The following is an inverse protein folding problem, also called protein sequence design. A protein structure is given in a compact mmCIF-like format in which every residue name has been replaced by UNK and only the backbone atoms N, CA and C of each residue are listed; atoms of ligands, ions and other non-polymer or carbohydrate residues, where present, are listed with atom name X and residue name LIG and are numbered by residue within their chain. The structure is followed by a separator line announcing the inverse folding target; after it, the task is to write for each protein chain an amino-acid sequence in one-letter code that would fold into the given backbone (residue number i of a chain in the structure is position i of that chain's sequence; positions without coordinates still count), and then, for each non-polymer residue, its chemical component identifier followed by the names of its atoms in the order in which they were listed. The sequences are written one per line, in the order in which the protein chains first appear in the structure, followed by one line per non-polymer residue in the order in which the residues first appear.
data_IF_606086380237
#
_entry.id   IF_606086380237
#
_cell.length_a   1.000
_cell.length_b   1.000
_cell.length_c   1.000
_cell.angle_alpha   90.00
_cell.angle_beta   90.00
_cell.angle_gamma   90.00
#
_symmetry.space_group_name_H-M   'P 1'
#
loop_
_entity.id
_entity.type
_entity.pdbx_description
1 polymer ?
#
# COMPACT_ATOMS: atom_id res chain seq x y z
N UNK A 1 -5.50 -14.32 -45.45
CA UNK A 1 -6.14 -15.26 -44.49
C UNK A 1 -5.21 -15.74 -43.84
N UNK A 2 -5.37 -15.42 -42.68
CA UNK A 2 -4.20 -15.85 -41.52
C UNK A 2 -5.07 -16.81 -40.13
N UNK A 3 -5.56 -18.15 -40.92
CA UNK A 3 -6.21 -18.72 -39.81
C UNK A 3 -5.38 -18.47 -38.30
N UNK A 4 -5.92 -17.33 -37.67
CA UNK A 4 -5.43 -17.42 -36.20
C UNK A 4 -6.35 -18.25 -35.35
N UNK A 5 -5.38 -19.37 -34.70
CA UNK A 5 -5.71 -20.40 -33.59
C UNK A 5 -6.65 -19.31 -32.97
N UNK A 6 -7.58 -19.83 -32.68
CA UNK A 6 -8.67 -19.26 -31.38
C UNK A 6 -7.94 -18.92 -30.15
N UNK A 7 -7.82 -18.29 -29.00
CA UNK A 7 -7.63 -18.74 -27.66
C UNK A 7 -8.68 -19.49 -27.09
N UNK A 8 -8.42 -20.70 -26.25
CA UNK A 8 -9.61 -21.56 -25.93
C UNK A 8 -9.80 -20.78 -24.60
N UNK A 9 -8.90 -20.48 -23.44
CA UNK A 9 -9.22 -20.29 -22.13
C UNK A 9 -8.28 -19.50 -21.62
N UNK A 10 -8.78 -18.96 -20.58
CA UNK A 10 -7.23 -18.43 -20.05
C UNK A 10 -6.64 -18.82 -19.08
N UNK A 11 -7.25 -19.94 -18.45
CA UNK A 11 -6.92 -21.31 -17.82
C UNK A 11 -5.86 -21.68 -19.03
N UNK A 12 -6.16 -22.57 -20.13
CA UNK A 12 -5.23 -23.11 -21.09
C UNK A 12 -3.55 -22.08 -21.29
N UNK A 13 -4.45 -20.98 -21.60
CA UNK A 13 -2.80 -19.98 -21.34
C UNK A 13 -1.97 -20.30 -20.80
N UNK A 14 -2.33 -20.10 -19.03
CA UNK A 14 -1.78 -20.44 -17.92
C UNK A 14 -1.37 -21.34 -17.70
N UNK A 15 -1.66 -22.86 -18.61
CA UNK A 15 -1.28 -24.40 -18.32
C UNK A 15 -0.23 -24.55 -19.30
N UNK A 16 -0.60 -24.38 -20.77
CA UNK A 16 0.45 -23.79 -21.70
C UNK A 16 1.97 -23.08 -21.09
N UNK A 17 1.72 -21.60 -20.33
CA UNK A 17 2.76 -21.22 -19.54
C UNK A 17 3.36 -22.09 -18.90
N UNK A 18 3.21 -23.07 -18.21
CA UNK A 18 3.70 -24.19 -17.75
C UNK A 18 4.47 -25.18 -18.51
N UNK A 19 4.02 -25.68 -19.58
CA UNK A 19 4.93 -26.51 -20.20
C UNK A 19 5.98 -25.58 -21.18
N UNK A 20 5.25 -24.54 -21.78
CA UNK A 20 6.34 -24.05 -22.83
C UNK A 20 6.34 -22.36 -23.03
N UNK A 21 7.10 -21.80 -23.38
CA UNK A 21 7.10 -20.60 -23.74
C UNK A 21 5.67 -19.52 -24.50
N UNK A 22 5.19 -18.91 -23.84
CA UNK A 22 3.90 -18.53 -24.07
C UNK A 22 4.29 -17.86 -25.73
N UNK A 23 3.49 -17.97 -26.87
CA UNK A 23 3.64 -16.56 -28.08
C UNK A 23 3.09 -15.53 -27.37
N UNK A 24 3.52 -14.40 -28.06
CA UNK A 24 3.04 -13.06 -27.86
C UNK A 24 1.99 -12.25 -27.70
N UNK A 25 0.83 -12.73 -28.53
CA UNK A 25 -0.57 -12.87 -28.69
C UNK A 25 -0.79 -13.84 -27.82
N UNK A 26 -1.07 -14.43 -26.91
CA UNK A 26 -0.96 -15.45 -25.74
C UNK A 26 -1.05 -14.44 -24.43
N UNK A 27 0.35 -14.12 -24.17
CA UNK A 27 1.23 -13.27 -23.15
C UNK A 27 -0.32 -11.55 -23.06
N UNK A 28 -0.23 -11.45 -24.76
CA UNK A 28 -1.32 -9.87 -24.53
C UNK A 28 -2.44 -9.88 -24.21
N UNK A 29 -3.11 -11.30 -24.64
CA UNK A 29 -4.74 -11.54 -24.08
C UNK A 29 -4.53 -11.74 -22.70
N UNK A 30 -3.70 -12.25 -22.35
CA UNK A 30 -3.54 -12.61 -20.53
C UNK A 30 -3.73 -11.92 -19.99
N UNK A 31 -2.54 -11.02 -20.58
CA UNK A 31 -2.43 -9.19 -19.90
C UNK A 31 -3.99 -8.84 -19.76
N UNK A 32 -4.17 -8.79 -20.99
CA UNK A 32 -5.81 -8.04 -20.87
C UNK A 32 -6.15 -8.38 -20.06
N UNK A 33 -6.79 -9.63 -19.68
CA UNK A 33 -7.55 -10.29 -18.64
C UNK A 33 -7.16 -10.13 -17.11
N UNK A 34 -5.81 -10.29 -17.21
CA UNK A 34 -5.79 -10.24 -15.86
C UNK A 34 -5.09 -8.64 -15.29
N UNK A 35 -5.06 -7.78 -15.60
CA UNK A 35 -4.25 -6.20 -15.40
C UNK A 35 -5.49 -5.47 -16.60
N UNK A 36 -6.15 -5.66 -17.39
CA UNK A 36 -7.14 -4.72 -17.70
C UNK A 36 -6.10 -4.06 -18.84
N UNK A 37 -6.00 -2.50 -19.34
CA UNK A 37 -5.27 -1.58 -20.28
C UNK A 37 -3.76 -1.92 -19.38
N UNK A 38 -2.52 -2.08 -20.69
CA UNK A 38 -1.17 -1.79 -20.22
C UNK A 38 -1.21 -0.61 -19.72
N UNK A 39 0.19 -0.76 -19.01
CA UNK A 39 0.20 0.17 -17.77
C UNK A 39 1.60 0.72 -18.68
N UNK A 40 1.73 1.65 -18.94
CA UNK A 40 2.74 2.31 -19.76
C UNK A 40 3.80 2.37 -18.92
N UNK A 41 5.19 1.92 -19.21
CA UNK A 41 6.03 2.64 -18.38
C UNK A 41 6.75 4.43 -18.16
N UNK A 42 6.64 4.72 -17.20
CA UNK A 42 6.97 5.82 -16.72
C UNK A 42 8.12 6.27 -16.38
N UNK A 43 9.29 7.05 -17.64
CA UNK A 43 10.28 7.95 -17.28
C UNK A 43 10.61 8.26 -15.80
N UNK A 44 11.90 7.63 -15.12
CA UNK A 44 12.63 8.28 -13.66
C UNK A 44 13.60 8.39 -14.38
N UNK A 45 13.87 9.54 -12.62
CA UNK A 45 15.04 10.33 -13.14
C UNK A 45 16.45 9.05 -12.90
N UNK A 46 17.71 9.56 -13.66
CA UNK A 46 19.26 8.57 -13.10
C UNK A 46 19.55 8.22 -12.16
N UNK A 47 19.03 9.79 -11.39
CA UNK A 47 19.46 9.93 -9.97
C UNK A 47 18.37 8.88 -9.21
N UNK A 48 17.18 9.03 -9.55
CA UNK A 48 16.42 8.07 -8.28
C UNK A 48 16.61 6.57 -8.49
N UNK A 49 16.84 5.78 -9.86
CA UNK A 49 17.35 5.00 -10.24
C UNK A 49 18.33 4.84 -9.51
N UNK A 50 19.52 5.35 -9.92
CA UNK A 50 20.98 5.01 -8.72
C UNK A 50 20.45 4.77 -7.40
N UNK A 51 19.80 5.92 -6.92
CA UNK A 51 19.35 5.76 -5.36
C UNK A 51 18.70 4.86 -4.59
N UNK A 52 18.22 4.39 -5.81
CA UNK A 52 17.22 2.43 -5.12
C UNK A 52 18.09 1.85 -5.66
N UNK A 53 19.02 1.51 -6.67
CA UNK A 53 19.77 0.45 -6.75
C UNK A 53 21.10 0.38 -5.09
N UNK A 54 21.79 1.39 -4.93
CA UNK A 54 22.71 1.90 -3.72
C UNK A 54 21.72 1.49 -2.66
N UNK A 55 20.61 1.81 -2.48
CA UNK A 55 19.61 1.80 -1.10
C UNK A 55 19.10 0.15 -0.92
N UNK A 56 19.30 0.02 -2.14
CA UNK A 56 18.66 -1.66 -1.96
C UNK A 56 17.15 -2.08 -1.95
N UNK A 57 16.31 -0.98 -2.69
CA UNK A 57 15.07 -1.35 -3.15
C UNK A 57 14.87 -1.33 -4.55
N UNK A 58 13.81 -1.61 -4.71
CA UNK A 58 13.21 -1.59 -6.09
C UNK A 58 12.25 -0.02 -6.43
N UNK A 59 12.68 0.20 -7.88
CA UNK A 59 11.42 1.38 -7.99
C UNK A 59 11.26 1.32 -9.09
N UNK A 60 10.16 1.11 -9.38
CA UNK A 60 9.04 0.46 -10.60
C UNK A 60 7.76 2.14 -10.70
N UNK A 61 7.64 2.80 -12.21
CA UNK A 61 7.00 3.73 -12.46
C UNK A 61 6.35 3.61 -13.69
N UNK A 62 4.78 3.99 -13.52
CA UNK A 62 3.93 3.38 -14.53
C UNK A 62 3.09 4.71 -14.63
N UNK A 63 2.54 4.93 -15.77
CA UNK A 63 1.12 6.17 -16.60
C UNK A 63 -0.11 5.48 -16.99
N UNK A 64 -1.29 5.85 -16.43
CA UNK A 64 -2.52 5.60 -16.81
C UNK A 64 -2.46 6.90 -17.65
N UNK A 65 -3.37 6.80 -19.04
CA UNK A 65 -3.91 8.24 -19.92
C UNK A 65 -5.52 8.27 -19.49
N UNK A 66 -5.63 9.13 -19.48
CA UNK A 66 -7.43 9.64 -19.76
C UNK A 66 -7.45 10.39 -20.98
N UNK A 67 -9.04 10.07 -21.62
CA UNK A 67 -8.93 10.92 -22.77
C UNK A 67 -9.35 12.39 -22.68
N UNK A 68 -8.68 12.89 -23.99
CA UNK A 68 -8.66 14.14 -24.16
C UNK A 68 -10.06 15.09 -23.47
N UNK A 69 -10.36 15.75 -22.45
CA UNK A 69 -11.35 16.75 -22.60
C UNK A 69 -11.27 17.86 -22.90
N UNK A 70 -12.13 18.37 -24.10
CA UNK A 70 -12.63 19.88 -24.36
C UNK A 70 -12.88 20.90 -23.39
N UNK A 71 -13.36 20.72 -22.24
CA UNK A 71 -13.68 22.07 -21.63
C UNK A 71 -13.04 21.74 -20.23
N UNK A 72 -12.18 20.77 -19.74
CA UNK A 72 -11.28 20.80 -18.99
C UNK A 72 -9.60 20.23 -19.34
N UNK A 73 -8.62 20.99 -18.10
CA UNK A 73 -7.66 20.34 -18.55
C UNK A 73 -6.94 19.29 -17.69
N UNK A 74 -6.35 18.18 -18.22
CA UNK A 74 -6.54 17.13 -17.89
C UNK A 74 -5.26 17.29 -16.47
N UNK A 75 -5.82 16.90 -15.16
CA UNK A 75 -5.40 17.02 -13.96
C UNK A 75 -4.44 15.77 -13.51
N UNK A 76 -2.72 15.65 -14.04
CA UNK A 76 -2.20 14.74 -13.68
C UNK A 76 -1.73 14.88 -12.23
N UNK A 77 -1.51 13.90 -11.58
CA UNK A 77 -0.90 13.31 -10.03
C UNK A 77 0.07 12.07 -9.85
N UNK A 78 0.98 12.38 -9.58
CA UNK A 78 1.99 10.98 -9.05
C UNK A 78 2.06 10.47 -7.68
N UNK A 79 1.17 9.56 -7.31
CA UNK A 79 0.98 9.22 -5.89
C UNK A 79 2.10 8.18 -6.23
N UNK A 80 2.49 7.66 -4.83
CA UNK A 80 3.84 6.69 -4.74
C UNK A 80 3.36 5.57 -3.58
N UNK A 81 4.00 4.36 -3.69
CA UNK A 81 3.52 3.43 -2.35
C UNK A 81 4.53 2.95 -1.96
N UNK A 82 5.04 2.95 -0.80
CA UNK A 82 6.45 2.13 -0.05
C UNK A 82 5.74 1.13 0.53
N UNK A 83 6.49 -0.16 0.18
CA UNK A 83 6.52 -1.37 0.83
C UNK A 83 7.94 -1.65 1.45
N UNK A 84 8.18 -1.97 2.49
CA UNK A 84 9.13 -2.00 3.22
C UNK A 84 9.74 -3.23 4.67
N UNK A 85 10.64 -4.22 4.59
CA UNK A 85 10.31 -4.91 6.20
C UNK A 85 10.97 -4.15 6.66
N UNK A 86 10.93 -4.77 7.98
CA UNK A 86 11.98 -3.85 9.48
C UNK A 86 13.28 -4.01 8.90
N UNK A 87 14.21 -3.39 9.59
CA UNK A 87 15.58 -2.57 9.89
C UNK A 87 16.58 -3.05 10.46
N UNK A 88 15.61 -3.85 11.46
CA UNK A 88 16.57 -4.08 13.09
C UNK A 88 15.82 -5.26 12.98
N UNK A 89 16.28 -5.86 14.23
CA UNK A 89 16.04 -7.41 14.69
C UNK A 89 14.60 -6.52 15.65
N UNK A 90 13.60 -7.22 16.03
CA UNK A 90 12.50 -6.94 17.22
C UNK A 90 12.98 -7.05 18.33
N UNK A 91 14.05 -7.53 19.22
CA UNK A 91 15.04 -7.81 20.16
C UNK A 91 15.83 -6.64 20.40
N UNK A 92 16.21 -5.43 19.07
CA UNK A 92 16.89 -4.68 20.24
C UNK A 92 15.80 -3.84 20.11
N UNK A 93 16.32 -2.34 21.07
CA UNK A 93 15.57 -1.34 21.75
C UNK A 93 14.79 -1.10 21.13
N UNK A 94 13.24 -0.42 21.39
CA UNK A 94 12.54 0.35 20.11
C UNK A 94 12.64 1.50 19.80
N UNK A 95 13.80 2.42 20.31
CA UNK A 95 13.81 3.68 19.55
C UNK A 95 14.88 3.46 18.84
N UNK A 96 15.72 2.26 18.71
CA UNK A 96 16.87 2.09 17.65
C UNK A 96 15.95 0.97 16.42
N UNK A 97 15.11 0.47 17.30
CA UNK A 97 13.85 0.02 15.76
C UNK A 97 13.32 1.11 15.11
N UNK A 98 12.80 1.94 15.46
CA UNK A 98 12.14 3.20 15.11
C UNK A 98 13.08 4.04 14.13
N UNK A 99 13.89 4.51 15.16
CA UNK A 99 15.24 5.13 14.72
C UNK A 99 15.55 4.51 12.94
N UNK A 100 15.89 3.47 12.92
CA UNK A 100 15.86 2.77 11.60
C UNK A 100 15.18 2.52 10.50
N UNK A 101 13.94 2.42 11.13
CA UNK A 101 12.69 2.42 10.01
C UNK A 101 12.19 3.70 9.55
N UNK A 102 12.43 4.77 10.32
CA UNK A 102 11.83 6.48 9.87
C UNK A 102 13.22 6.56 8.82
N UNK A 103 14.49 6.10 8.96
CA UNK A 103 15.45 6.89 7.93
C UNK A 103 15.34 5.98 6.90
N UNK A 104 14.90 4.78 6.98
CA UNK A 104 14.35 4.24 5.75
C UNK A 104 13.28 4.68 5.01
N UNK A 105 12.31 4.53 5.32
CA UNK A 105 11.15 5.59 4.82
C UNK A 105 11.73 7.03 4.60
N UNK A 106 12.52 7.85 5.45
CA UNK A 106 13.15 8.93 4.34
C UNK A 106 14.27 9.03 3.43
N UNK A 107 14.87 7.88 3.36
CA UNK A 107 15.28 7.25 1.66
C UNK A 107 14.15 7.17 0.76
N UNK A 108 13.60 6.29 1.02
CA UNK A 108 12.72 5.74 0.01
C UNK A 108 11.41 6.79 -0.61
N UNK A 109 11.27 8.45 0.60
CA UNK A 109 10.82 9.14 0.53
C UNK A 109 11.06 10.48 -0.69
N UNK A 110 12.67 10.24 0.00
CA UNK A 110 13.26 11.29 -1.35
C UNK A 110 13.47 10.37 -2.79
N UNK A 111 13.53 9.29 -2.90
CA UNK A 111 13.38 8.39 -3.96
C UNK A 111 11.90 8.84 -4.74
N UNK A 112 11.35 8.87 -3.75
CA UNK A 112 9.65 9.53 -4.03
C UNK A 112 10.01 10.52 -5.13
N UNK A 113 9.65 11.45 -4.21
CA UNK A 113 10.62 12.66 -4.44
C UNK A 113 11.29 12.97 -5.65
N UNK A 114 12.30 12.16 -6.12
CA UNK A 114 13.38 12.12 -7.48
C UNK A 114 12.55 11.86 -8.37
N UNK A 115 11.19 11.19 -8.59
CA UNK A 115 9.95 10.50 -9.12
C UNK A 115 9.25 11.84 -9.24
N UNK A 116 9.45 12.51 -8.72
CA UNK A 116 7.90 13.65 -8.72
C UNK A 116 6.71 13.15 -8.35
N UNK A 117 6.91 12.23 -7.21
CA UNK A 117 5.40 11.78 -6.63
C UNK A 117 4.95 13.44 -5.84
N UNK A 118 3.73 13.36 -5.92
CA UNK A 118 2.51 14.47 -5.19
C UNK A 118 2.04 13.85 -3.87
N UNK A 119 1.90 12.36 -4.11
CA UNK A 119 0.79 12.19 -2.62
C UNK A 119 1.87 10.59 -2.28
N UNK A 120 2.35 10.44 -1.13
CA UNK A 120 2.91 9.45 -0.75
C UNK A 120 1.93 8.24 0.47
N UNK A 121 2.03 7.23 0.07
CA UNK A 121 1.68 6.53 1.18
C UNK A 121 2.60 5.13 1.45
N UNK A 122 2.99 5.42 2.93
CA UNK A 122 3.12 3.91 3.50
C UNK A 122 2.53 2.94 3.92
N UNK A 123 3.07 1.41 4.57
CA UNK A 123 2.09 0.52 4.78
C UNK A 123 1.81 0.54 6.09
N UNK A 124 0.95 -0.38 6.16
CA UNK A 124 0.41 -0.09 7.86
C UNK A 124 1.29 -0.37 9.05
N UNK A 125 0.99 0.46 10.28
CA UNK A 125 2.08 0.38 11.54
C UNK A 125 3.44 0.39 11.00
N UNK A 126 3.57 1.42 10.27
CA UNK A 126 5.27 1.87 9.03
C UNK A 126 6.46 2.16 10.04
N UNK A 127 6.67 2.06 11.91
CA UNK A 127 6.76 2.46 12.49
C UNK A 127 7.91 1.66 13.30
N UNK A 128 6.85 0.26 13.13
CA UNK A 128 8.06 -0.86 13.81
C UNK A 128 7.76 -1.93 12.95
N UNK A 129 7.97 -3.33 14.21
CA UNK A 129 7.46 -4.55 13.65
C UNK A 129 5.93 -4.68 13.57
N UNK A 130 5.19 -5.87 13.36
CA UNK A 130 3.69 -6.10 13.17
C UNK A 130 4.06 -7.18 14.19
N UNK A 131 3.53 -6.74 15.68
CA UNK A 131 4.28 -7.25 16.28
C UNK A 131 2.88 -7.94 17.77
N UNK A 132 1.40 -7.63 17.04
CA UNK A 132 0.51 -8.07 17.28
C UNK A 132 0.07 -9.45 17.08
N UNK A 133 0.62 -10.47 16.70
CA UNK A 133 0.74 -11.86 16.79
C UNK A 133 0.93 -12.06 17.85
N UNK A 134 1.99 -11.60 18.62
CA UNK A 134 2.30 -12.38 20.04
C UNK A 134 1.51 -11.94 21.27
N UNK A 135 0.23 -10.94 21.07
CA UNK A 135 -0.49 -10.42 22.17
C UNK A 135 0.01 -9.42 23.48
N UNK A 136 1.33 -9.55 23.31
CA UNK A 136 1.74 -8.97 24.83
C UNK A 136 2.22 -7.65 24.17
N UNK A 137 1.84 -6.33 25.47
CA UNK A 137 1.56 -5.22 25.69
C UNK A 137 2.94 -4.57 25.64
N UNK A 138 4.06 -5.04 26.96
CA UNK A 138 5.70 -4.33 26.48
C UNK A 138 6.22 -5.28 25.82
N UNK A 139 7.29 -4.69 25.43
CA UNK A 139 7.32 -3.40 25.13
C UNK A 139 6.95 -2.87 24.06
N UNK A 140 6.29 -3.41 23.16
CA UNK A 140 5.24 -3.34 21.90
C UNK A 140 4.26 -1.78 22.03
N UNK A 141 3.74 -1.59 23.23
CA UNK A 141 2.68 -0.52 23.11
C UNK A 141 2.99 0.78 23.09
N UNK A 142 4.70 0.89 23.98
CA UNK A 142 5.67 1.99 23.60
C UNK A 142 5.88 2.45 22.12
N UNK A 143 5.47 1.57 21.53
CA UNK A 143 5.52 1.97 19.89
C UNK A 143 4.61 3.26 19.53
N UNK A 144 3.79 3.12 20.56
CA UNK A 144 2.64 3.98 20.26
C UNK A 144 3.05 5.52 20.72
N UNK A 145 2.60 6.31 19.24
CA UNK A 145 3.18 7.84 19.28
C UNK A 145 1.44 9.18 19.28
N UNK A 146 1.64 9.95 19.40
CA UNK A 146 0.85 11.36 19.24
C UNK A 146 0.81 11.28 18.12
N UNK A 147 -0.53 10.96 17.30
CA UNK A 147 -0.93 11.20 16.23
C UNK A 147 -0.86 13.10 15.11
N UNK A 148 -0.15 14.15 16.04
CA UNK A 148 -0.06 15.01 15.95
C UNK A 148 1.10 15.50 16.19
N UNK A 149 2.04 15.21 17.28
CA UNK A 149 3.11 15.48 17.72
C UNK A 149 4.24 14.39 18.05
N UNK A 150 3.87 13.27 17.71
CA UNK A 150 4.92 11.89 17.13
C UNK A 150 5.78 12.28 16.63
N UNK A 151 7.50 11.98 17.35
CA UNK A 151 8.36 11.63 16.73
C UNK A 151 8.11 11.39 14.96
N UNK A 152 7.76 10.31 14.60
CA UNK A 152 7.63 10.29 12.88
C UNK A 152 6.84 10.76 12.28
N UNK A 153 5.67 11.66 13.01
CA UNK A 153 4.61 12.82 12.22
C UNK A 153 5.36 14.16 11.83
N UNK A 154 6.30 14.42 13.14
CA UNK A 154 7.15 15.69 12.89
C UNK A 154 8.03 15.69 11.36
N UNK A 155 9.16 14.17 11.19
CA UNK A 155 9.70 13.57 10.21
C UNK A 155 8.95 14.24 9.02
N UNK A 156 7.54 13.48 9.19
CA UNK A 156 6.47 13.42 8.09
C UNK A 156 6.34 14.89 7.68
N UNK A 157 5.91 15.59 8.44
CA UNK A 157 5.84 17.22 7.60
C UNK A 157 6.92 18.00 7.95
N UNK A 158 8.12 17.82 8.30
CA UNK A 158 9.09 18.18 7.53
C UNK A 158 9.77 17.75 5.79
N UNK A 159 9.72 16.19 5.97
CA UNK A 159 10.11 15.89 4.67
C UNK A 159 8.31 16.82 3.84
N UNK A 160 7.48 16.18 3.67
CA UNK A 160 6.12 17.04 3.34
C UNK A 160 6.38 18.29 2.97
N UNK A 161 6.53 19.17 3.82
CA UNK A 161 7.01 20.61 3.20
C UNK A 161 8.26 20.47 2.57
N UNK A 162 9.33 20.30 2.49
CA UNK A 162 10.66 20.10 1.67
C UNK A 162 10.13 19.57 0.28
N UNK A 163 9.76 18.41 0.42
CA UNK A 163 9.30 18.07 -0.87
C UNK A 163 7.73 18.21 -1.75
N UNK A 164 7.44 19.64 -1.46
CA UNK A 164 5.89 19.85 -1.67
C UNK A 164 4.87 18.59 -1.92
N UNK A 165 4.77 17.36 -1.48
CA UNK A 165 4.54 16.44 -0.94
C UNK A 165 3.32 16.03 0.11
N UNK A 166 2.27 15.97 -0.46
CA UNK A 166 1.22 14.97 0.71
C UNK A 166 1.83 13.58 1.22
N UNK A 167 1.70 13.51 2.47
CA UNK A 167 2.75 11.95 2.94
C UNK A 167 1.41 11.51 3.94
N UNK A 168 1.34 10.13 3.46
CA UNK A 168 0.14 9.29 4.45
C UNK A 168 0.74 8.59 5.29
N UNK A 169 0.85 8.78 6.41
CA UNK A 169 1.59 7.79 7.30
C UNK A 169 0.63 7.35 8.42
N UNK A 170 0.65 5.83 7.90
CA UNK A 170 0.00 4.80 9.39
C UNK A 170 0.31 4.35 10.35
N UNK A 171 0.49 4.90 11.61
CA UNK A 171 1.08 4.37 12.47
C UNK A 171 0.03 3.90 13.65
N UNK A 172 0.79 3.05 15.04
CA UNK A 172 0.02 2.75 16.08
C UNK A 172 -0.24 4.58 16.65
N UNK A 173 -1.23 4.80 17.19
CA UNK A 173 -1.62 5.91 17.64
C UNK A 173 -1.37 5.95 19.43
N UNK A 174 -1.35 6.86 20.03
CA UNK A 174 -1.66 7.18 21.52
C UNK A 174 -2.21 8.57 21.70
N UNK A 175 -3.30 8.35 22.19
CA UNK A 175 -4.47 9.31 22.26
C UNK A 175 -4.32 9.61 23.75
N UNK A 176 -3.78 10.71 24.06
CA UNK A 176 -3.13 11.22 25.42
C UNK A 176 -4.80 12.50 25.67
N UNK A 177 -5.00 12.79 24.94
CA UNK A 177 -6.82 13.57 25.42
C UNK A 177 -7.48 12.47 25.28
N UNK A 178 -7.70 11.10 25.24
CA UNK A 178 -8.61 9.61 25.34
C UNK A 178 -8.06 8.77 26.18
N UNK A 179 -7.32 9.54 27.41
CA UNK A 179 -6.81 8.24 28.53
C UNK A 179 -5.81 7.52 27.74
N UNK A 180 -5.09 8.26 27.30
CA UNK A 180 -3.79 6.90 26.56
C UNK A 180 -4.32 5.98 25.54
N UNK A 181 -5.83 5.99 25.05
CA UNK A 181 -5.95 4.83 23.92
C UNK A 181 -5.12 5.07 23.05
N UNK A 182 -5.22 3.40 22.37
CA UNK A 182 -4.34 3.01 21.19
C UNK A 182 -5.69 2.99 20.27
N UNK A 183 -4.60 3.48 19.05
CA UNK A 183 -5.37 3.16 18.02
C UNK A 183 -4.57 2.84 17.00
N UNK A 184 -5.14 2.28 15.74
CA UNK A 184 -4.47 1.72 14.42
C UNK A 184 -5.01 3.41 13.34
N UNK A 185 -4.46 3.94 12.85
CA UNK A 185 -4.53 5.63 12.45
C UNK A 185 -3.30 5.52 11.51
N UNK A 186 -4.16 6.22 10.41
CA UNK A 186 -3.10 6.89 9.39
C UNK A 186 -3.53 8.69 9.20
N UNK A 187 -2.22 9.19 9.63
CA UNK A 187 -2.08 10.49 9.67
C UNK A 187 -2.09 11.19 8.29
N UNK A 188 -2.75 12.14 7.83
CA UNK A 188 -2.81 12.70 6.50
C UNK A 188 -1.83 14.28 6.54
N UNK A 189 -0.59 14.33 5.93
CA UNK A 189 0.10 15.33 6.10
C UNK A 189 0.42 15.99 4.67
N UNK A 190 -0.32 17.29 4.86
CA UNK A 190 -0.28 17.89 3.60
C UNK A 190 1.11 18.51 3.43
N UNK A 191 0.82 19.04 2.12
CA UNK A 191 2.14 19.40 1.27
C UNK A 191 2.81 20.59 1.79
N UNK A 192 2.30 21.67 2.68
CA UNK A 192 2.94 22.32 3.72
C UNK A 192 3.25 22.10 4.58
N UNK A 193 3.63 20.87 5.35
CA UNK A 193 3.83 20.52 6.59
C UNK A 193 3.05 20.08 7.32
N UNK A 194 1.81 20.93 7.22
CA UNK A 194 0.53 20.50 7.73
C UNK A 194 0.41 19.64 8.19
N UNK A 195 -0.39 18.97 9.50
CA UNK A 195 -1.24 17.77 9.60
C UNK A 195 -2.94 18.28 9.05
N UNK A 196 -3.23 17.86 8.18
CA UNK A 196 -4.62 17.94 8.00
C UNK A 196 -5.75 17.19 8.79
N UNK A 197 -5.31 15.96 9.40
CA UNK A 197 -6.15 15.70 10.58
C UNK A 197 -5.94 13.61 10.46
N UNK A 198 -6.41 12.88 10.89
CA UNK A 198 -5.99 11.35 10.84
C UNK A 198 -7.53 11.01 10.84
N UNK A 199 -7.50 9.52 10.28
CA UNK A 199 -8.70 8.23 10.32
C UNK A 199 -8.02 6.91 10.78
N UNK A 200 -8.84 6.47 11.44
CA UNK A 200 -8.97 5.65 12.24
C UNK A 200 -9.61 4.38 11.96
N UNK A 201 -8.78 3.07 12.08
CA UNK A 201 -8.97 1.47 11.47
C UNK A 201 -10.84 1.63 11.74
N UNK A 202 -11.48 1.32 10.86
CA UNK A 202 -12.94 0.76 10.73
C UNK A 202 -13.01 -0.34 11.32
N UNK A 203 -12.58 -1.49 10.37
CA UNK A 203 -12.74 -3.07 10.63
C UNK A 203 -11.62 -3.01 11.38
N UNK A 204 -11.52 -4.10 12.85
CA UNK A 204 -10.67 -4.85 13.40
C UNK A 204 -10.10 -6.15 12.95
N UNK A 205 -9.26 -6.93 12.89
CA UNK A 205 -9.07 -8.45 12.57
C UNK A 205 -9.33 -8.86 14.34
N UNK A 206 -9.52 -10.15 13.70
CA UNK A 206 -9.51 -10.80 15.42
C UNK A 206 -9.20 -12.80 14.63
N UNK A 207 -8.27 -12.49 13.31
CA UNK A 207 -8.02 -14.13 13.11
C UNK A 207 -7.00 -14.48 12.74
N UNK A 208 -6.55 -15.44 13.65
CA UNK A 208 -5.37 -16.25 13.46
C UNK A 208 -4.28 -15.38 14.51
N UNK A 209 -2.94 -14.99 13.79
CA UNK A 209 -2.22 -13.80 14.13
C UNK A 209 -2.76 -12.83 13.87
N UNK A 210 -3.51 -11.84 13.47
CA UNK A 210 -3.96 -10.49 13.40
C UNK A 210 -4.74 -10.35 14.96
N UNK A 211 -4.22 -10.44 15.55
CA UNK A 211 -5.25 -10.61 17.23
C UNK A 211 -5.20 -8.88 17.68
N UNK A 212 -5.51 -7.82 16.19
CA UNK A 212 -5.38 -6.42 16.57
C UNK A 212 -6.50 -6.00 17.92
N UNK A 213 -7.35 -6.51 17.60
CA UNK A 213 -8.49 -5.81 18.45
C UNK A 213 -8.32 -6.17 20.15
N UNK A 214 -6.95 -6.85 20.39
CA UNK A 214 -6.19 -7.21 22.16
C UNK A 214 -5.77 -5.79 22.28
N UNK A 215 -5.43 -4.67 20.84
CA UNK A 215 -4.49 -3.39 21.55
C UNK A 215 -5.38 -2.61 20.96
N UNK A 216 -6.44 -2.30 20.42
CA UNK A 216 -7.45 -1.18 19.99
C UNK A 216 -9.16 -1.72 19.11
N UNK A 217 -9.68 -1.05 19.46
CA UNK A 217 -10.96 -0.70 19.31
C UNK A 217 -11.20 -0.63 17.90
N UNK A 218 -12.22 -0.57 17.06
CA UNK A 218 -13.20 -0.63 15.83
C UNK A 218 -12.99 1.47 15.83
N UNK A 219 -12.49 1.86 14.59
CA UNK A 219 -12.38 3.91 14.40
C UNK A 219 -13.48 4.49 14.86
N UNK A 220 -13.67 5.17 15.84
CA UNK A 220 -14.58 6.26 15.62
C UNK A 220 -14.59 7.28 14.51
N UNK A 221 -13.69 7.84 13.60
CA UNK A 221 -13.41 8.68 12.96
C UNK A 221 -14.36 9.16 11.43
N UNK A 222 -15.02 7.25 11.37
CA UNK A 222 -15.86 7.67 10.26
C UNK A 222 -15.10 7.50 8.74
N UNK A 223 -15.68 7.87 7.74
CA UNK A 223 -14.81 7.30 6.85
C UNK A 223 -14.80 8.68 6.11
N UNK A 224 -13.57 9.55 6.71
CA UNK A 224 -12.94 10.81 6.37
C UNK A 224 -12.83 10.81 4.87
N UNK A 225 -12.58 12.20 3.81
CA UNK A 225 -11.86 12.74 2.86
C UNK A 225 -11.43 13.82 3.19
N UNK A 226 -9.93 13.64 2.79
CA UNK A 226 -9.14 14.59 2.77
C UNK A 226 -8.71 15.49 1.36
N UNK A 227 -9.55 16.61 1.67
CA UNK A 227 -8.91 17.68 0.27
C UNK A 227 -7.41 18.30 0.54
N UNK A 228 -6.78 18.08 -0.93
CA UNK A 228 -5.32 18.06 -0.73
C UNK A 228 -5.21 19.25 -2.40
N UNK A 229 -4.35 19.90 -2.53
CA UNK A 229 -4.20 20.36 -3.85
C UNK A 229 -3.86 19.01 -4.97
N UNK A 230 -3.39 18.07 -4.28
CA UNK A 230 -3.36 17.45 -5.26
C UNK A 230 -4.69 16.23 -5.88
N UNK A 231 -5.50 16.16 -5.26
CA UNK A 231 -7.02 15.57 -5.46
C UNK A 231 -8.00 15.45 -3.84
N UNK A 232 -9.20 14.73 -4.05
CA UNK A 232 -9.54 14.33 -2.60
C UNK A 232 -8.82 12.92 -1.98
N UNK A 233 -8.15 12.57 -1.21
CA UNK A 233 -8.07 11.37 -0.24
C UNK A 233 -8.38 10.79 0.67
N UNK A 234 -8.50 9.55 0.93
CA UNK A 234 -9.07 8.59 1.56
C UNK A 234 -7.58 7.38 2.36
N UNK A 235 -8.09 6.88 3.31
CA UNK A 235 -7.16 5.54 3.86
C UNK A 235 -8.25 4.61 4.40
N UNK A 236 -8.22 3.56 3.40
CA UNK A 236 -9.21 2.05 3.85
C UNK A 236 -7.80 1.18 4.49
N UNK A 237 -7.99 1.40 5.61
CA UNK A 237 -6.98 0.45 6.76
C UNK A 237 -6.70 -0.69 6.47
N UNK A 238 -5.71 -1.63 6.34
CA UNK A 238 -5.85 -3.08 5.66
C UNK A 238 -6.97 -3.63 5.79
N UNK A 239 -7.50 -4.61 7.14
CA UNK A 239 -8.48 -5.36 7.26
C UNK A 239 -10.10 -4.35 6.95
N UNK A 240 -10.33 -3.53 6.39
CA UNK A 240 -11.29 -2.62 6.06
C UNK A 240 -11.34 -2.98 4.74
N UNK A 241 -10.06 -3.60 3.98
CA UNK A 241 -9.90 -3.96 2.39
C UNK A 241 -11.24 -5.02 2.38
N UNK A 242 -11.84 -5.77 3.21
CA UNK A 242 -12.98 -7.11 2.78
C UNK A 242 -14.37 -6.72 2.89
N UNK A 243 -14.01 -5.54 3.30
CA UNK A 243 -15.39 -4.75 3.17
C UNK A 243 -15.70 -3.81 2.03
N UNK A 244 -17.06 -4.03 1.43
CA UNK A 244 -16.86 -3.37 0.38
C UNK A 244 -17.87 -1.90 0.54
N UNK A 245 -18.46 -2.11 1.91
CA UNK A 245 -19.52 -0.95 2.41
C UNK A 245 -18.76 -0.08 2.69
N UNK A 246 -17.06 -0.06 3.19
CA UNK A 246 -16.55 0.49 4.08
C UNK A 246 -16.03 1.43 2.59
N UNK A 247 -15.57 0.64 1.78
CA UNK A 247 -15.02 1.52 0.38
C UNK A 247 -16.26 2.43 -0.54
N UNK A 248 -16.94 2.03 -0.36
CA UNK A 248 -18.63 2.91 -0.97
C UNK A 248 -18.49 3.68 0.09
N UNK A 249 -18.65 3.61 0.85
CA UNK A 249 -18.86 5.09 1.71
C UNK A 249 -17.59 6.23 1.59
N UNK A 250 -16.52 5.83 1.50
CA UNK A 250 -15.15 6.70 0.70
C UNK A 250 -15.56 7.28 -0.34
N UNK A 251 -16.16 6.23 -1.48
CA UNK A 251 -16.68 7.03 -2.63
C UNK A 251 -18.00 7.98 -2.75
N UNK A 252 -18.80 7.67 -1.70
CA UNK A 252 -19.91 9.06 -1.26
C UNK A 252 -19.74 9.73 -0.61
N UNK A 253 -18.28 9.74 -0.06
CA UNK A 253 -17.96 11.11 0.30
C UNK A 253 -17.00 11.63 -0.49
N UNK A 254 -16.49 11.41 -1.64
CA UNK A 254 -15.96 11.92 -2.88
C UNK A 254 -14.82 11.98 -3.59
N UNK A 255 -14.13 10.76 -2.04
CA UNK A 255 -12.89 10.18 -2.65
C UNK A 255 -12.04 10.01 -4.33
N UNK A 256 -11.09 10.53 -4.80
CA UNK A 256 -10.87 10.54 -5.44
C UNK A 256 -9.71 9.57 -5.93
N UNK A 257 -9.10 9.32 -4.96
CA UNK A 257 -7.84 8.18 -4.83
C UNK A 257 -8.16 7.38 -3.11
N UNK A 258 -8.26 6.74 -2.57
CA UNK A 258 -7.95 5.28 -1.86
C UNK A 258 -6.82 4.71 -1.57
N UNK A 259 -6.08 4.89 -0.66
CA UNK A 259 -4.70 3.85 -0.25
C UNK A 259 -5.35 2.94 0.98
N UNK A 260 -4.85 1.98 0.34
CA UNK A 260 -5.32 0.99 1.26
C UNK A 260 -3.43 -0.03 2.11
N UNK A 261 -2.96 0.99 3.28
CA UNK A 261 -1.79 0.22 3.67
C UNK A 261 -2.31 -0.70 4.69
N UNK A 262 -1.66 -1.80 4.09
CA UNK A 262 -1.99 -3.12 4.77
C UNK A 262 -0.56 -3.92 5.61
N UNK A 263 -0.91 -4.74 6.62
CA UNK A 263 0.12 -5.92 6.92
C UNK A 263 -0.51 -7.03 6.89
N UNK A 264 -0.26 -8.49 5.34
CA UNK A 264 -0.99 -9.30 5.41
C UNK A 264 -0.25 -10.51 4.87
N UNK A 265 -0.40 -11.77 5.33
CA UNK A 265 0.60 -13.15 5.15
C UNK A 265 -0.75 -14.40 4.45
N UNK A 266 0.28 -15.29 4.22
CA UNK A 266 -0.42 -16.61 4.18
C UNK A 266 -1.11 -16.72 2.75
N UNK A 267 -1.10 -18.10 2.50
CA UNK A 267 -1.56 -18.45 1.17
C UNK A 267 -3.24 -18.08 1.25
N UNK A 268 -3.95 -17.97 2.10
CA UNK A 268 -5.27 -17.58 1.75
C UNK A 268 -5.78 -16.21 2.16
N UNK A 269 -4.84 -15.23 2.34
CA UNK A 269 -4.86 -14.08 1.98
C UNK A 269 -4.29 -13.46 0.72
N UNK A 270 -3.52 -14.00 0.54
CA UNK A 270 -2.91 -13.54 -1.10
C UNK A 270 -3.73 -14.02 -2.05
N UNK A 271 -4.42 -15.06 -2.67
CA UNK A 271 -5.40 -14.67 -3.32
C UNK A 271 -6.57 -14.15 -3.48
N UNK A 272 -6.75 -13.54 -2.17
CA UNK A 272 -7.85 -12.19 -1.97
C UNK A 272 -7.40 -10.66 -3.01
N UNK A 273 -6.01 -10.59 -2.72
CA UNK A 273 -4.92 -9.46 -2.49
C UNK A 273 -5.18 -9.08 -3.81
N UNK A 274 -4.97 -9.39 -5.67
CA UNK A 274 -5.14 -8.87 -6.70
C UNK A 274 -7.01 -8.46 -6.93
N UNK A 275 -7.96 -9.05 -6.09
CA UNK A 275 -9.26 -9.03 -5.96
C UNK A 275 -10.18 -7.64 -5.48
N UNK A 276 -9.91 -7.54 -4.50
CA UNK A 276 -10.56 -6.56 -3.47
C UNK A 276 -10.06 -5.17 -3.64
N UNK A 277 -9.10 -4.73 -3.69
CA UNK A 277 -8.69 -3.31 -4.05
C UNK A 277 -9.14 -2.92 -5.21
N UNK A 278 -8.83 -4.33 -6.19
CA UNK A 278 -9.16 -3.99 -7.94
C UNK A 278 -10.83 -3.39 -8.14
N UNK A 279 -11.52 -4.71 -7.13
CA UNK A 279 -12.81 -4.51 -7.35
C UNK A 279 -13.59 -2.93 -6.70
N UNK A 280 -13.06 -2.66 -5.50
CA UNK A 280 -13.17 -1.18 -4.90
C UNK A 280 -12.84 -0.51 -5.99
N UNK A 281 -11.97 -0.11 -6.86
CA UNK A 281 -11.48 0.48 -7.94
C UNK A 281 -12.67 0.87 -9.07
N UNK A 282 -13.32 -0.41 -9.51
CA UNK A 282 -14.03 -0.51 -10.44
C UNK A 282 -15.79 0.08 -10.02
N UNK A 283 -16.06 -0.59 -8.57
CA UNK A 283 -17.44 -0.42 -8.09
C UNK A 283 -17.20 0.73 -7.60
N UNK A 284 -16.49 1.40 -7.51
CA UNK A 284 -16.51 2.67 -6.55
C UNK A 284 -16.07 4.13 -8.15
N UNK A 285 -15.50 3.81 -8.92
CA UNK A 285 -15.09 4.86 -9.95
C UNK A 285 -14.03 5.62 -9.70
N UNK A 286 -12.83 5.36 -8.62
CA UNK A 286 -11.53 6.21 -8.30
C UNK A 286 -10.63 5.18 -8.06
N UNK A 287 -9.06 5.77 -7.73
CA UNK A 287 -7.71 5.16 -7.69
C UNK A 287 -8.08 4.61 -6.50
N UNK A 288 -7.01 3.46 -6.43
CA UNK A 288 -6.39 2.50 -5.52
C UNK A 288 -5.45 2.50 -5.07
N UNK A 289 -4.61 2.52 -4.33
CA UNK A 289 -3.23 2.70 -4.00
C UNK A 289 -3.20 1.42 -3.16
N UNK A 290 -2.99 -0.19 -3.36
CA UNK A 290 -2.92 -1.29 -2.32
C UNK A 290 -1.55 -1.38 -2.09
N UNK A 291 -0.98 -1.56 -0.86
CA UNK A 291 0.33 -1.34 -0.25
C UNK A 291 0.47 -2.56 0.60
N UNK A 292 1.10 -3.40 0.42
CA UNK A 292 1.52 -4.20 1.89
C UNK A 292 3.09 -4.64 2.39
N UNK A 293 3.03 -4.70 3.51
CA UNK A 293 4.39 -4.45 4.08
C UNK A 293 5.34 -6.30 3.03
N UNK A 294 6.29 -6.08 3.69
CA UNK A 294 7.26 -7.38 2.79
C UNK A 294 8.57 -7.98 4.16
N UNK A 295 8.92 -9.30 3.81
CA UNK A 295 9.86 -10.01 4.64
C UNK A 295 8.65 -11.00 5.92
N UNK A 296 9.72 -11.23 6.51
CA UNK A 296 9.49 -12.06 7.75
C UNK A 296 9.93 -11.72 8.65
N UNK A 297 9.32 -11.43 9.90
CA UNK A 297 9.62 -10.85 11.26
C UNK A 297 9.46 -11.90 12.26
N UNK A 298 10.58 -11.83 12.95
CA UNK A 298 10.92 -13.07 14.22
C UNK A 298 11.11 -12.48 15.87
N UNK A 299 10.21 -12.86 16.51
CA UNK A 299 9.93 -12.33 18.06
C UNK A 299 10.94 -13.06 19.35
N UNK A 300 10.93 -12.32 20.32
CA UNK A 300 11.36 -13.31 21.15
C UNK A 300 11.22 -14.48 21.74
N UNK A 301 9.61 -14.21 22.18
CA UNK A 301 9.23 -14.84 22.82
C UNK A 301 7.90 -15.94 21.80
N UNK A 302 7.87 -17.03 21.98
CA UNK A 302 6.91 -18.04 21.62
C UNK A 302 5.46 -17.76 20.86
N UNK A 303 5.33 -17.34 19.92
CA UNK A 303 3.26 -17.37 20.42
C UNK A 303 2.74 -18.60 19.51
N UNK A 304 1.51 -18.34 19.64
CA UNK A 304 0.24 -19.33 18.85
C UNK A 304 -0.44 -18.69 17.77
N UNK A 305 -0.45 -19.20 16.58
CA UNK A 305 -1.83 -18.29 15.50
C UNK A 305 -3.02 -19.30 15.68
N UNK A 306 -3.58 -19.49 16.62
CA UNK A 306 -4.93 -20.63 16.76
C UNK A 306 -5.27 -21.41 15.88
N UNK A 307 -4.42 -22.27 15.34
CA UNK A 307 -4.77 -22.99 14.27
C UNK A 307 -4.52 -24.39 14.36
N UNK A 308 -3.82 -25.02 15.80
CA UNK A 308 -3.32 -26.13 16.76
C UNK A 308 -2.05 -26.90 15.64
N UNK A 309 -1.32 -25.65 15.40
CA UNK A 309 -0.08 -26.16 15.00
C UNK A 309 0.93 -25.68 16.60
N UNK A 310 2.48 -26.22 16.03
CA UNK A 310 3.18 -25.77 17.11
C UNK A 310 3.35 -24.03 17.94
N UNK A 311 3.76 -23.71 19.09
CA UNK A 311 4.30 -22.17 18.89
C UNK A 311 5.84 -22.32 18.21
N UNK A 312 5.63 -20.56 18.14
CA UNK A 312 6.87 -20.09 16.68
C UNK A 312 7.10 -18.96 17.23
N UNK A 313 7.86 -18.30 16.57
CA UNK A 313 8.61 -17.36 17.03
C UNK A 313 8.37 -16.59 15.57
N UNK A 314 8.32 -16.67 14.57
CA UNK A 314 8.44 -16.47 13.02
C UNK A 314 6.73 -15.80 12.88
N UNK A 315 6.63 -14.30 12.03
CA UNK A 315 4.79 -13.90 11.37
C UNK A 315 5.75 -13.28 10.15
N UNK A 316 5.16 -13.98 9.55
CA UNK A 316 5.12 -14.26 7.60
C UNK A 316 4.75 -15.24 6.99
N UNK A 317 4.95 -15.37 5.42
CA UNK A 317 6.02 -14.00 5.15
C UNK A 317 4.93 -13.01 4.55
N UNK A 318 5.21 -11.77 4.87
CA UNK A 318 4.23 -10.78 4.45
C UNK A 318 4.63 -10.50 2.63
N UNK A 319 4.13 -10.89 1.98
CA UNK A 319 3.97 -10.91 0.40
C UNK A 319 4.29 -9.71 -0.56
N UNK A 320 4.03 -8.53 0.05
CA UNK A 320 4.09 -6.95 -0.65
C UNK A 320 3.30 -6.72 -1.69
N UNK A 321 3.66 -6.89 -2.56
CA UNK A 321 2.48 -7.53 -4.04
C UNK A 321 2.09 -6.22 -4.23
N UNK A 322 2.18 -5.00 -3.77
CA UNK A 322 1.83 -3.41 -3.97
C UNK A 322 1.70 -3.26 -5.23
N UNK A 323 0.33 -2.61 -5.62
CA UNK A 323 -0.14 -1.94 -6.54
C UNK A 323 -1.14 -0.82 -6.72
N UNK A 324 -1.27 -0.46 -8.03
CA UNK A 324 -2.35 0.74 -8.24
C UNK A 324 -3.58 0.40 -8.82
N UNK A 325 -4.81 0.37 -8.46
CA UNK A 325 -5.95 0.15 -9.75
C UNK A 325 -6.67 1.12 -10.19
N UNK A 326 -6.82 1.26 -11.49
CA UNK A 326 -7.45 2.22 -11.90
C UNK A 326 -9.15 1.85 -11.90
N UNK A 327 -9.91 3.04 -11.95
CA UNK A 327 -11.12 3.25 -12.29
C UNK A 327 -12.10 2.33 -13.52
N UNK A 328 -11.30 2.15 -14.50
CA UNK A 328 -11.46 1.78 -15.54
C UNK A 328 -11.49 0.01 -15.54
N UNK A 329 -10.74 -0.61 -14.68
CA UNK A 329 -10.65 -1.75 -14.37
C UNK A 329 -9.12 -1.95 -14.18
N UNK A 330 -8.18 -1.41 -14.93
CA UNK A 330 -6.61 -1.58 -15.10
C UNK A 330 -6.13 -1.21 -14.30
N UNK A 331 -4.86 -2.00 -14.16
CA UNK A 331 -3.95 -1.82 -12.58
C UNK A 331 -2.37 -2.00 -13.28
N UNK A 332 -1.54 -1.56 -11.89
CA UNK A 332 -0.40 -2.23 -12.36
C UNK A 332 -0.06 -3.30 -12.54
N UNK A 333 1.21 -3.74 -12.89
CA UNK A 333 1.65 -5.04 -12.43
C UNK A 333 1.85 -5.27 -10.79
N UNK A 334 2.01 -6.54 -10.50
CA UNK A 334 2.14 -7.01 -9.14
C UNK A 334 3.61 -7.92 -9.13
N UNK A 335 4.40 -7.39 -8.50
CA UNK A 335 5.58 -8.49 -8.19
C UNK A 335 5.16 -9.34 -6.64
N UNK A 336 5.50 -10.78 -6.85
CA UNK A 336 5.48 -11.49 -6.09
C UNK A 336 6.46 -11.21 -5.13
N UNK A 337 6.53 -11.44 -3.76
CA UNK A 337 7.56 -11.65 -2.90
C UNK A 337 8.47 -12.50 -3.07
N UNK A 338 7.96 -13.62 -3.60
CA UNK A 338 8.68 -15.33 -3.54
C UNK A 338 9.39 -15.54 -4.54
N UNK A 339 9.87 -14.37 -5.39
CA UNK A 339 10.60 -15.04 -6.59
C UNK A 339 11.92 -14.26 -6.38
N UNK A 340 12.87 -15.48 -5.62
CA UNK A 340 14.06 -15.13 -4.98
C UNK A 340 14.28 -14.47 -3.98
N UNK A 341 14.80 -16.10 -2.85
CA UNK A 341 15.24 -15.95 -1.53
C UNK A 341 16.32 -15.48 -1.81
N UNK A 342 17.03 -14.60 -2.68
CA UNK A 342 17.99 -13.63 -2.32
C UNK A 342 18.13 -12.69 -3.67
N UNK A 343 17.84 -10.99 -2.72
CA UNK A 343 17.88 -9.73 -3.66
C UNK A 343 16.58 -9.12 -3.45
N UNK A 344 16.95 -8.42 -2.65
CA UNK A 344 15.54 -6.93 -2.41
C UNK A 344 14.16 -7.32 -2.56
N UNK A 345 13.40 -7.34 -1.77
CA UNK A 345 11.62 -7.06 -1.29
C UNK A 345 11.29 -6.24 -1.27
N UNK A 346 11.79 -5.16 -0.86
CA UNK A 346 11.47 -3.43 -1.09
C UNK A 346 11.29 -2.90 -1.94
N UNK A 347 9.77 -2.27 -2.62
CA UNK A 347 9.54 -1.71 -3.30
C UNK A 347 8.73 -0.07 -3.11
N UNK A 348 9.70 0.85 -4.32
CA UNK A 348 8.48 1.94 -4.28
C UNK A 348 8.12 1.77 -5.32
N UNK A 349 6.90 1.89 -5.93
CA UNK A 349 5.81 1.62 -6.74
C UNK A 349 5.36 3.25 -7.22
N UNK A 350 5.65 3.89 -7.70
CA UNK A 350 4.94 5.11 -8.35
C UNK A 350 3.95 5.25 -9.82
N UNK A 351 3.20 5.59 -9.40
CA UNK A 351 1.66 5.57 -10.57
C UNK A 351 1.59 7.34 -10.70
N UNK A 352 1.81 7.82 -12.31
CA UNK A 352 1.36 8.91 -12.70
C UNK A 352 -0.16 8.84 -13.09
N UNK A 353 -1.25 9.16 -12.32
CA UNK A 353 -2.49 9.18 -12.32
C UNK A 353 -2.92 10.63 -13.17
N UNK A 354 -3.71 10.47 -14.38
CA UNK A 354 -4.20 11.68 -14.79
C UNK A 354 -5.77 11.49 -14.84
N UNK A 355 -6.27 12.60 -14.00
CA UNK A 355 -7.55 12.42 -13.84
C UNK A 355 -8.07 13.68 -14.95
N UNK A 356 -9.12 13.06 -15.49
CA UNK A 356 -10.00 14.61 -16.27
C UNK A 356 -11.22 13.36 -17.01
N UNK A 357 -12.11 13.50 -17.22
CA UNK A 357 -13.40 13.32 -18.40
C UNK A 357 -13.89 12.00 -18.24
N UNK A 358 -14.96 11.93 -18.65
CA UNK A 358 -15.98 10.89 -18.57
C UNK A 358 -14.96 9.64 -19.42
N UNK A 359 -15.48 8.34 -18.71
CA UNK A 359 -14.85 7.63 -19.36
C UNK A 359 -15.80 6.90 -21.24
N UNK A 360 -15.29 7.20 -22.03
CA UNK A 360 -16.07 6.30 -23.28
C UNK A 360 -15.28 5.37 -23.30
N UNK A 361 -16.47 3.94 -23.39
CA UNK A 361 -16.58 3.10 -24.16
C UNK A 361 -16.69 3.22 -25.27
N UNK A 362 -15.54 3.03 -26.07
CA UNK A 362 -15.27 3.17 -27.54
C UNK A 362 -13.65 2.47 -27.61
N UNK A 363 -14.22 1.43 -28.63
CA UNK A 363 -14.78 0.44 -29.48
C UNK A 363 -14.62 -0.98 -29.25
#
# INVERSE_FOLDING_TARGET
MSSGEELESVEAVLEKAGKEPLQERELRELRRILYGKEAAPLSVSEEALRMASEKKFELKAFSFGAAKEQTRAPRPVRIGLVQNRIVRPTTDPLLEQRAGIVERLKEMTHAAYLCGVNVLCYQEACTGPFFFCTREKLPWTELAESAETGPTIKTCQEMASRYNMVIVCPILERDELHSDTLHNTAVIISNTGKVLGKTRKNHIPRVGDFNESTYYMEGETGHRVFHTQFGRIAVNICYGRHHPLNWCAYGLNGAEIVFNPSATVGALSEPMWPVEARCAAIANTYFVGAINRVGTETFENEFTSGDGKPAHKDFGHFYGSSYVAMPDGSRTPVRLANTLLESHEEVVTSAGIVSGGGWSASD
#
